data_IF_742050298950
#
_entry.id   IF_742050298950
#
_cell.length_a   1.000
_cell.length_b   1.000
_cell.length_c   1.000
_cell.angle_alpha   90.00
_cell.angle_beta   90.00
_cell.angle_gamma   90.00
#
_symmetry.space_group_name_H-M   'P 1'
#
loop_
_entity.id
_entity.type
_entity.pdbx_description
1 polymer ?
#
# COMPACT_ATOMS: atom_id res chain seq x y z
N UNK A 1 -17.89 46.02 -4.53
CA UNK A 1 -19.02 44.88 -3.99
C UNK A 1 -19.61 44.28 -5.48
N UNK A 2 -18.94 43.06 -5.49
CA UNK A 2 -19.87 42.09 -5.24
C UNK A 2 -18.98 40.89 -5.40
N UNK A 3 -18.22 40.02 -4.18
CA UNK A 3 -17.59 39.27 -5.06
C UNK A 3 -18.86 37.81 -4.37
N UNK A 4 -19.09 36.82 -5.80
CA UNK A 4 -20.13 35.61 -5.13
C UNK A 4 -19.03 34.28 -4.12
N UNK A 5 -19.05 34.49 -3.10
CA UNK A 5 -18.77 33.43 -2.49
C UNK A 5 -19.41 31.79 -2.92
N UNK A 6 -18.20 31.44 -3.84
CA UNK A 6 -18.98 29.76 -3.87
C UNK A 6 -18.68 29.02 -2.46
N UNK A 7 -19.37 28.45 -1.65
CA UNK A 7 -19.71 27.76 -0.35
C UNK A 7 -18.74 26.91 -0.72
N UNK A 8 -17.89 26.37 -0.33
CA UNK A 8 -16.96 24.59 -0.06
C UNK A 8 -17.93 23.71 0.30
N UNK A 9 -19.58 23.16 -0.01
CA UNK A 9 -19.39 21.79 0.23
C UNK A 9 -18.53 20.90 0.17
N UNK A 10 -17.95 21.05 1.18
CA UNK A 10 -16.77 19.76 1.34
C UNK A 10 -17.65 18.46 1.95
N UNK A 11 -17.06 17.94 0.89
CA UNK A 11 -18.63 16.59 1.03
C UNK A 11 -17.14 15.89 1.57
N UNK A 12 -17.54 15.73 2.76
CA UNK A 12 -16.42 14.89 3.94
C UNK A 12 -16.83 13.36 3.62
N UNK A 13 -16.33 12.66 2.72
CA UNK A 13 -16.42 11.19 2.26
C UNK A 13 -16.08 10.37 3.85
N UNK A 14 -16.92 9.86 4.47
CA UNK A 14 -16.73 9.05 5.54
C UNK A 14 -15.59 7.32 5.03
N UNK A 15 -14.60 7.68 5.42
CA UNK A 15 -13.61 6.57 5.32
C UNK A 15 -14.43 5.22 5.75
N UNK A 16 -15.22 5.62 6.76
CA UNK A 16 -15.57 4.27 7.43
C UNK A 16 -16.84 3.76 6.57
N UNK A 17 -16.98 4.18 5.37
CA UNK A 17 -17.69 2.92 4.71
C UNK A 17 -17.28 1.82 3.80
N UNK A 18 -15.52 2.20 3.52
CA UNK A 18 -15.11 0.95 2.54
C UNK A 18 -14.51 0.01 4.04
N UNK A 19 -14.65 0.62 5.38
CA UNK A 19 -14.42 -0.56 6.34
C UNK A 19 -15.51 -1.49 6.21
N UNK A 20 -16.67 -1.15 6.18
CA UNK A 20 -17.75 -1.72 6.13
C UNK A 20 -18.10 -3.13 5.15
N UNK A 21 -17.38 -2.56 3.85
CA UNK A 21 -17.73 -3.75 3.22
C UNK A 21 -16.37 -5.04 3.55
N UNK A 22 -15.89 -4.33 4.61
CA UNK A 22 -14.72 -5.57 4.89
C UNK A 22 -14.88 -6.67 5.97
N UNK A 23 -16.40 -6.42 6.68
CA UNK A 23 -16.38 -6.69 8.15
C UNK A 23 -17.39 -7.99 7.88
N UNK A 24 -16.70 -9.27 7.95
CA UNK A 24 -16.94 -10.59 8.18
C UNK A 24 -16.51 -10.92 9.54
N UNK A 25 -16.74 -11.90 10.14
CA UNK A 25 -17.40 -12.14 11.67
C UNK A 25 -15.93 -12.09 12.87
N UNK A 26 -15.96 -11.62 13.72
CA UNK A 26 -15.13 -11.61 15.06
C UNK A 26 -13.81 -12.98 15.23
N UNK A 27 -13.07 -12.71 13.76
CA UNK A 27 -11.42 -12.45 14.29
C UNK A 27 -11.10 -11.84 15.62
N UNK A 28 -10.85 -12.24 16.57
CA UNK A 28 -10.72 -11.34 17.99
C UNK A 28 -9.18 -10.31 17.31
N UNK A 29 -9.60 -8.81 17.32
CA UNK A 29 -8.99 -7.46 16.91
C UNK A 29 -7.91 -7.71 18.07
N UNK A 30 -7.05 -8.14 17.88
CA UNK A 30 -5.79 -7.79 19.02
C UNK A 30 -6.05 -6.21 19.07
N UNK A 31 -5.59 -6.01 20.58
CA UNK A 31 -6.15 -4.44 21.10
C UNK A 31 -5.93 -3.66 20.71
N UNK A 32 -7.19 -2.63 20.41
CA UNK A 32 -7.78 -1.42 20.28
C UNK A 32 -6.27 -0.21 20.19
N UNK A 33 -5.59 0.03 21.06
CA UNK A 33 -4.08 0.19 20.99
C UNK A 33 -2.72 -0.09 20.25
N UNK A 34 -3.38 -1.34 20.02
CA UNK A 34 -2.12 -1.74 18.89
C UNK A 34 -1.44 -1.12 17.85
N UNK A 35 -0.02 -0.01 17.05
CA UNK A 35 -0.57 0.19 15.60
C UNK A 35 -1.38 -0.40 14.95
N UNK A 36 -1.20 0.40 13.59
CA UNK A 36 -2.07 -0.08 12.88
C UNK A 36 -0.67 -0.73 11.66
N UNK A 37 0.16 -0.25 12.22
CA UNK A 37 1.53 -0.57 11.32
C UNK A 37 2.71 -0.27 11.74
N UNK A 38 3.66 -0.78 12.17
CA UNK A 38 4.69 -0.71 12.51
C UNK A 38 6.26 -1.14 11.65
N UNK A 39 7.45 -0.55 11.04
CA UNK A 39 8.25 -0.46 11.21
C UNK A 39 9.67 -0.68 12.14
N UNK A 40 10.02 -1.25 11.92
CA UNK A 40 11.39 -1.63 13.39
C UNK A 40 12.73 -1.77 12.35
N UNK A 41 13.33 -1.35 12.42
CA UNK A 41 14.85 -1.04 11.88
C UNK A 41 14.96 -1.76 10.48
N UNK A 42 13.84 -1.01 9.58
CA UNK A 42 13.87 -1.22 8.19
C UNK A 42 15.26 -0.84 7.89
N UNK A 43 16.27 -1.78 6.97
CA UNK A 43 17.38 -1.48 6.23
C UNK A 43 17.25 -1.92 4.71
N UNK A 44 17.46 -1.42 3.90
CA UNK A 44 17.35 -1.90 2.45
C UNK A 44 18.32 -1.61 1.78
N UNK A 45 18.98 -2.57 1.57
CA UNK A 45 20.52 -2.54 0.43
C UNK A 45 20.21 -3.12 -0.99
N UNK A 46 20.29 -2.06 -2.11
CA UNK A 46 20.28 -2.42 -3.63
C UNK A 46 21.74 -2.91 -3.89
N UNK A 47 21.65 -4.06 -4.53
CA UNK A 47 23.36 -4.09 -5.21
C UNK A 47 23.27 -5.92 -5.36
N UNK A 48 23.97 -6.32 -6.19
CA UNK A 48 24.31 -7.96 -6.23
C UNK A 48 24.91 -8.84 -5.08
N UNK A 49 23.93 -9.65 -4.90
CA UNK A 49 24.66 -10.32 -4.06
C UNK A 49 25.75 -11.43 -4.31
N UNK A 50 26.89 -11.15 -3.87
CA UNK A 50 28.06 -11.95 -4.58
C UNK A 50 27.46 -13.34 -3.74
N UNK A 51 28.34 -13.65 -5.11
CA UNK A 51 28.06 -15.41 -4.99
C UNK A 51 28.91 -16.07 -4.32
N UNK A 52 29.34 -17.34 -4.51
CA UNK A 52 30.73 -17.38 -3.79
C UNK A 52 32.02 -17.51 -4.26
N UNK A 53 32.27 -17.61 -5.86
CA UNK A 53 32.93 -17.42 -6.60
C UNK A 53 33.82 -16.29 -6.22
N UNK A 54 32.50 -14.89 -6.30
CA UNK A 54 32.88 -13.49 -6.55
C UNK A 54 33.20 -13.34 -4.87
N UNK A 55 32.89 -13.78 -4.21
CA UNK A 55 33.36 -13.92 -2.58
C UNK A 55 35.23 -14.21 -2.17
N UNK A 56 35.09 -15.50 -2.77
CA UNK A 56 36.56 -16.08 -2.79
C UNK A 56 37.51 -14.75 -3.47
N UNK A 57 37.13 -14.62 -4.72
CA UNK A 57 37.80 -13.62 -5.41
C UNK A 57 37.69 -12.21 -5.06
N UNK A 58 36.65 -11.82 -4.36
CA UNK A 58 36.86 -10.55 -3.35
C UNK A 58 37.79 -10.46 -2.27
N UNK A 59 37.77 -12.14 -1.65
CA UNK A 59 38.67 -12.32 -0.46
C UNK A 59 40.15 -12.00 -1.01
N UNK A 60 40.33 -12.88 -2.21
CA UNK A 60 41.75 -12.57 -2.75
C UNK A 60 42.14 -11.78 -3.57
N UNK A 61 41.48 -10.34 -3.58
CA UNK A 61 41.08 -8.83 -4.00
C UNK A 61 41.73 -8.63 -5.49
N UNK A 62 41.19 -10.33 -6.10
CA UNK A 62 41.29 -9.71 -7.80
C UNK A 62 39.57 -9.34 -8.47
N UNK A 63 38.76 -9.30 -7.19
CA UNK A 63 37.63 -8.58 -7.64
C UNK A 63 37.15 -7.77 -7.24
N UNK A 64 36.83 -6.32 -7.38
CA UNK A 64 36.56 -5.17 -6.82
C UNK A 64 34.58 -5.41 -6.15
N UNK A 65 34.45 -5.23 -4.90
CA UNK A 65 32.77 -5.25 -4.48
C UNK A 65 32.29 -4.46 -5.45
N UNK A 66 31.34 -4.91 -6.26
CA UNK A 66 29.88 -4.11 -7.05
C UNK A 66 29.30 -2.87 -5.93
N UNK A 67 29.34 -1.59 -6.95
CA UNK A 67 28.47 -1.05 -5.65
C UNK A 67 27.24 -1.40 -5.00
N UNK A 68 27.15 -0.97 -3.69
CA UNK A 68 26.07 -1.39 -3.35
C UNK A 68 25.28 0.15 -3.08
N UNK A 69 23.78 -0.10 -3.01
CA UNK A 69 23.22 1.41 -2.04
C UNK A 69 22.59 1.18 -1.12
N UNK A 70 22.32 1.96 -0.24
CA UNK A 70 21.96 1.91 1.10
C UNK A 70 20.99 2.60 0.96
N UNK A 71 19.64 2.02 0.68
CA UNK A 71 18.35 2.93 0.23
C UNK A 71 17.58 3.22 1.34
N UNK A 72 17.62 2.73 2.96
CA UNK A 72 17.11 2.93 4.01
C UNK A 72 17.86 2.45 5.01
N UNK A 73 18.10 2.94 6.03
CA UNK A 73 19.19 2.61 6.98
C UNK A 73 18.56 2.63 8.46
N UNK A 74 17.87 1.59 8.70
CA UNK A 74 17.56 1.61 10.10
C UNK A 74 16.16 2.25 10.70
N UNK A 75 15.22 2.29 9.49
CA UNK A 75 14.07 3.24 9.44
C UNK A 75 13.04 2.65 11.08
N UNK A 76 12.84 3.42 11.68
CA UNK A 76 11.65 3.00 12.50
C UNK A 76 10.32 3.88 12.15
N UNK A 77 9.33 3.26 12.16
CA UNK A 77 8.01 4.27 11.75
C UNK A 77 6.74 3.35 12.27
N UNK A 78 6.19 4.10 13.33
CA UNK A 78 4.96 3.70 13.67
C UNK A 78 3.48 4.35 12.98
N UNK A 79 2.54 3.70 12.72
CA UNK A 79 1.09 4.31 12.02
C UNK A 79 0.08 3.69 13.30
N UNK A 80 -0.85 5.08 13.94
CA UNK A 80 -1.83 4.66 14.71
C UNK A 80 -3.06 4.41 13.88
N UNK A 81 -3.86 3.76 14.06
CA UNK A 81 -5.32 3.62 13.80
C UNK A 81 -5.74 5.14 13.16
N UNK A 82 -6.06 5.07 12.17
CA UNK A 82 -6.73 6.63 12.00
C UNK A 82 -5.57 7.82 11.74
N UNK A 83 -4.52 7.81 11.48
CA UNK A 83 -3.61 8.52 11.71
C UNK A 83 -3.09 8.72 10.44
N UNK A 84 -2.57 9.79 9.88
CA UNK A 84 -2.27 10.59 8.60
C UNK A 84 -1.30 10.84 8.70
N UNK A 85 0.16 10.23 7.99
CA UNK A 85 1.36 10.37 8.08
C UNK A 85 1.63 11.12 6.66
N UNK A 86 2.42 12.46 6.72
CA UNK A 86 3.02 12.61 6.01
C UNK A 86 4.99 12.51 5.88
N UNK A 87 4.88 11.44 5.03
CA UNK A 87 6.91 11.33 4.62
C UNK A 87 6.97 12.48 3.54
N UNK A 88 8.12 13.45 3.95
CA UNK A 88 9.08 14.91 3.04
C UNK A 88 10.88 14.37 3.11
N UNK A 89 11.01 14.68 2.06
CA UNK A 89 12.67 14.66 1.85
C UNK A 89 13.06 14.91 0.85
N UNK A 90 13.99 15.14 0.11
CA UNK A 90 14.82 15.42 -0.54
C UNK A 90 14.66 13.95 -1.78
N UNK A 91 14.29 14.34 -3.19
CA UNK A 91 14.36 13.57 -4.37
C UNK A 91 15.63 12.03 -4.03
N UNK A 92 15.57 10.68 -4.42
CA UNK A 92 16.46 9.85 -3.86
C UNK A 92 16.90 9.16 -2.01
N UNK A 93 16.18 9.80 -1.59
CA UNK A 93 16.40 9.84 0.20
C UNK A 93 15.33 8.45 0.67
N UNK A 94 15.14 7.44 -0.10
CA UNK A 94 14.66 6.40 -0.31
C UNK A 94 12.91 6.36 0.33
N UNK A 95 12.26 7.66 0.16
CA UNK A 95 11.09 7.57 0.55
C UNK A 95 9.67 6.57 0.02
N UNK A 96 10.44 6.48 -1.68
CA UNK A 96 9.39 5.59 -2.14
C UNK A 96 9.87 4.20 -2.13
N UNK A 97 11.11 3.96 -1.50
CA UNK A 97 11.59 2.63 -1.03
C UNK A 97 10.89 2.20 0.29
N UNK A 98 10.56 3.13 1.05
CA UNK A 98 10.00 2.93 2.40
C UNK A 98 8.80 2.63 2.11
N UNK A 99 7.63 3.44 1.37
CA UNK A 99 5.98 3.20 1.30
C UNK A 99 6.64 2.37 0.58
N UNK A 100 7.42 1.51 -0.36
CA UNK A 100 6.83 0.48 -0.85
C UNK A 100 7.04 -0.92 -0.29
N UNK A 101 7.83 -0.65 1.14
CA UNK A 101 8.12 -1.92 1.95
C UNK A 101 6.92 -1.68 2.89
N UNK A 102 6.38 -0.26 3.50
CA UNK A 102 5.26 -0.69 4.09
C UNK A 102 4.15 -1.18 3.55
N UNK A 103 3.74 -0.66 2.69
CA UNK A 103 2.89 -1.46 1.81
C UNK A 103 3.06 -3.06 1.06
N UNK A 104 4.27 -3.58 1.67
CA UNK A 104 4.44 -4.94 0.77
C UNK A 104 4.92 -5.62 -0.36
N UNK A 105 5.03 -4.49 -0.90
CA UNK A 105 5.32 -4.25 -2.56
C UNK A 105 6.91 -4.92 -2.66
N UNK A 106 7.89 -4.58 -1.89
CA UNK A 106 9.25 -4.17 -1.61
C UNK A 106 9.41 -5.48 -0.11
N UNK A 107 10.07 -6.40 -0.01
CA UNK A 107 10.74 -6.78 0.52
C UNK A 107 12.24 -6.24 1.58
N UNK A 108 12.13 -6.04 2.68
CA UNK A 108 13.46 -5.29 3.74
C UNK A 108 14.37 -5.74 3.26
N UNK A 109 15.48 -5.51 3.40
CA UNK A 109 16.68 -6.22 3.79
C UNK A 109 17.35 -7.13 4.90
N UNK A 110 16.56 -5.66 5.92
CA UNK A 110 16.75 -6.03 7.63
C UNK A 110 15.59 -5.57 7.75
N UNK A 111 15.31 -5.91 9.40
CA UNK A 111 14.14 -5.24 10.38
C UNK A 111 12.80 -6.06 10.06
N UNK A 112 12.04 -5.65 10.92
CA UNK A 112 10.01 -5.84 10.98
C UNK A 112 9.24 -5.40 10.75
N UNK A 113 8.13 -5.56 9.32
CA UNK A 113 7.14 -5.43 9.70
C UNK A 113 5.98 -5.95 10.35
N UNK A 114 5.17 -5.07 10.92
CA UNK A 114 3.87 -5.42 11.91
C UNK A 114 2.73 -4.88 11.44
N UNK A 115 1.46 -5.78 11.31
CA UNK A 115 0.35 -5.12 11.41
C UNK A 115 -0.47 -5.66 12.53
N UNK A 116 -0.95 -4.36 12.94
CA UNK A 116 -1.90 -4.65 14.11
C UNK A 116 -0.86 -5.77 15.18
N UNK A 117 0.02 -5.36 15.83
CA UNK A 117 0.88 -5.82 16.40
C UNK A 117 1.92 -7.44 15.94
N UNK A 118 1.28 -7.79 14.55
CA UNK A 118 1.53 -9.12 14.34
C UNK A 118 2.63 -9.10 13.36
N UNK A 119 4.01 -9.56 13.50
CA UNK A 119 4.97 -9.96 12.57
C UNK A 119 4.15 -10.78 10.98
N UNK A 120 4.58 -9.65 9.77
CA UNK A 120 3.74 -10.61 8.71
C UNK A 120 4.17 -11.10 8.08
N UNK A 121 5.59 -11.37 8.46
CA UNK A 121 6.23 -12.52 7.68
C UNK A 121 5.96 -13.87 8.32
N UNK A 122 5.66 -14.11 9.82
CA UNK A 122 4.98 -15.37 10.60
C UNK A 122 3.65 -15.72 10.32
N UNK A 123 2.73 -14.66 9.34
CA UNK A 123 1.44 -15.22 9.55
C UNK A 123 1.44 -15.89 8.38
N UNK A 124 0.00 -16.86 8.60
CA UNK A 124 0.10 -17.91 7.54
C UNK A 124 -0.76 -17.02 6.25
N UNK A 125 -0.28 -18.10 5.16
CA UNK A 125 -0.53 -17.35 3.88
C UNK A 125 -1.85 -16.87 3.53
N UNK A 126 -2.93 -17.54 3.97
CA UNK A 126 -4.21 -16.84 4.16
C UNK A 126 -4.66 -15.39 5.04
N UNK A 127 -3.58 -15.36 6.19
CA UNK A 127 -3.81 -13.90 7.00
C UNK A 127 -2.84 -13.09 6.46
N UNK A 128 -1.58 -13.72 5.54
CA UNK A 128 -0.81 -12.48 4.80
C UNK A 128 -1.84 -11.91 3.89
N UNK A 129 -2.44 -12.58 3.44
CA UNK A 129 -3.62 -12.56 2.10
C UNK A 129 -4.26 -11.65 2.07
N UNK A 130 -5.25 -11.62 3.38
CA UNK A 130 -6.17 -10.52 4.09
C UNK A 130 -5.43 -9.44 4.33
N UNK A 131 -3.99 -9.55 5.07
CA UNK A 131 -3.84 -7.89 5.03
C UNK A 131 -3.22 -7.35 4.23
N UNK A 132 -2.77 -7.92 3.18
CA UNK A 132 -2.44 -7.42 1.67
C UNK A 132 -4.20 -6.50 1.20
N UNK A 133 -4.89 -7.11 1.22
CA UNK A 133 -6.22 -6.76 0.75
C UNK A 133 -6.63 -5.29 1.93
N UNK A 134 -6.13 -5.47 3.19
CA UNK A 134 -6.43 -4.17 4.21
C UNK A 134 -4.90 -2.83 4.08
N UNK A 135 -4.63 -3.16 2.87
CA UNK A 135 -3.49 -2.28 2.38
C UNK A 135 -3.66 -1.65 1.23
N UNK A 136 -4.02 -0.45 0.28
CA UNK A 136 -3.56 -0.44 -0.83
C UNK A 136 -2.82 1.29 -1.04
N UNK A 137 -2.35 0.94 -2.21
CA UNK A 137 -1.78 1.79 -2.77
C UNK A 137 -2.03 2.26 -4.25
N UNK A 138 -1.79 4.27 -4.11
CA UNK A 138 -1.81 4.86 -5.13
C UNK A 138 -0.26 5.02 -5.39
N UNK A 139 -0.22 5.07 -6.49
CA UNK A 139 1.11 4.84 -7.27
C UNK A 139 0.94 6.52 -7.93
N UNK A 140 1.80 7.15 -7.90
CA UNK A 140 2.54 8.26 -8.70
C UNK A 140 2.15 8.50 -10.15
N UNK A 141 2.28 7.46 -10.85
CA UNK A 141 1.97 7.51 -12.16
C UNK A 141 0.33 6.47 -12.24
N UNK A 142 -0.75 7.30 -12.49
CA UNK A 142 -2.20 6.76 -12.02
C UNK A 142 -1.92 5.89 -13.48
N UNK A 143 -1.39 6.42 -15.17
CA UNK A 143 -1.62 5.93 -15.97
C UNK A 143 -1.06 4.55 -15.80
N UNK A 144 -0.17 4.40 -15.63
CA UNK A 144 0.72 3.36 -15.33
C UNK A 144 -0.05 1.95 -14.91
N UNK A 145 -1.27 2.18 -14.28
CA UNK A 145 -2.17 1.35 -13.30
C UNK A 145 -3.40 0.97 -14.30
N UNK A 146 -3.44 1.43 -15.18
CA UNK A 146 -4.69 1.91 -15.65
C UNK A 146 -4.70 0.37 -16.87
N UNK A 147 -5.59 -0.39 -17.43
CA UNK A 147 -5.09 -0.79 -18.75
C UNK A 147 -7.14 0.27 -19.69
N UNK A 148 -5.83 0.55 -20.73
CA UNK A 148 -7.01 1.46 -21.46
C UNK A 148 -7.66 0.33 -22.59
N UNK A 149 -7.96 -1.13 -22.35
CA UNK A 149 -8.45 -1.80 -23.36
C UNK A 149 -10.06 -2.18 -22.42
N UNK A 150 -9.60 -2.14 -21.13
CA UNK A 150 -11.07 -2.02 -20.27
C UNK A 150 -11.82 -0.72 -19.75
N UNK A 151 -13.25 -0.88 -19.92
CA UNK A 151 -13.91 -0.30 -19.52
C UNK A 151 -13.77 0.65 -18.36
N UNK A 152 -13.96 1.60 -17.59
CA UNK A 152 -14.37 2.78 -16.45
C UNK A 152 -15.18 0.83 -15.37
N UNK A 153 -16.33 0.57 -15.61
CA UNK A 153 -16.80 -0.32 -15.02
C UNK A 153 -16.39 -1.94 -14.76
N UNK A 154 -15.43 -2.53 -15.75
CA UNK A 154 -15.27 -3.50 -15.33
C UNK A 154 -13.60 -3.16 -14.86
N UNK A 155 -12.79 -1.81 -14.73
CA UNK A 155 -11.82 -1.81 -14.35
C UNK A 155 -12.18 -1.56 -12.70
N UNK A 156 -12.85 -0.76 -12.27
CA UNK A 156 -13.44 -0.29 -11.01
C UNK A 156 -13.71 -1.81 -10.24
N UNK A 157 -14.75 -2.85 -11.05
CA UNK A 157 -15.89 -3.60 -10.44
C UNK A 157 -14.63 -5.01 -10.52
N UNK A 158 -13.36 -5.06 -11.69
CA UNK A 158 -12.78 -6.79 -11.62
C UNK A 158 -12.00 -6.59 -9.52
N UNK A 159 -11.27 -5.90 -9.16
CA UNK A 159 -10.65 -6.46 -7.90
C UNK A 159 -11.73 -6.04 -7.01
N UNK A 160 -12.62 -5.82 -6.52
CA UNK A 160 -14.16 -6.23 -5.66
C UNK A 160 -14.73 -7.75 -5.65
N UNK A 161 -14.82 -7.92 -7.18
CA UNK A 161 -15.27 -8.97 -7.73
C UNK A 161 -14.37 -10.78 -7.46
N UNK A 162 -12.64 -10.32 -7.80
CA UNK A 162 -12.22 -11.30 -7.71
C UNK A 162 -11.64 -11.87 -6.07
N UNK A 163 -11.89 -10.91 -5.44
CA UNK A 163 -11.60 -11.10 -4.24
C UNK A 163 -12.95 -11.10 -2.98
N UNK A 164 -14.17 -11.44 -3.80
CA UNK A 164 -15.13 -11.82 -3.61
C UNK A 164 -16.35 -10.56 -2.32
N UNK A 165 -15.62 -9.54 -2.60
CA UNK A 165 -16.16 -7.93 -1.96
C UNK A 165 -17.42 -8.00 -2.49
N UNK A 166 -18.24 -8.46 -3.63
CA UNK A 166 -19.43 -8.20 -3.85
C UNK A 166 -19.30 -9.30 -5.35
N UNK A 167 -20.34 -9.98 -5.89
CA UNK A 167 -20.96 -10.59 -6.43
C UNK A 167 -20.96 -10.11 -8.42
N UNK A 168 -21.21 -10.51 -9.40
CA UNK A 168 -21.62 -10.06 -10.61
C UNK A 168 -22.54 -9.53 -10.84
N UNK A 169 -23.90 -9.75 -10.09
CA UNK A 169 -24.95 -8.65 -9.88
C UNK A 169 -25.37 -7.08 -9.26
N UNK A 170 -23.89 -6.98 -8.41
CA UNK A 170 -23.72 -5.94 -7.15
C UNK A 170 -22.83 -5.27 -8.33
N UNK A 171 -22.20 -5.43 -9.28
CA UNK A 171 -20.94 -4.78 -10.10
C UNK A 171 -21.32 -3.37 -10.72
N UNK A 172 -22.60 -3.06 -11.02
CA UNK A 172 -23.23 -1.90 -11.55
C UNK A 172 -23.39 -0.94 -10.42
N UNK A 173 -23.85 -1.50 -9.06
CA UNK A 173 -24.06 -0.61 -8.07
C UNK A 173 -22.85 -0.19 -7.05
N UNK A 174 -22.01 -0.98 -6.94
CA UNK A 174 -20.64 -0.62 -6.73
C UNK A 174 -19.77 0.56 -7.36
N UNK A 175 -19.73 0.12 -8.68
CA UNK A 175 -19.34 1.05 -9.32
C UNK A 175 -19.92 2.41 -9.73
N UNK A 176 -21.09 2.41 -9.69
CA UNK A 176 -21.43 3.93 -9.67
C UNK A 176 -21.82 4.43 -7.81
N UNK A 177 -21.96 3.21 -7.37
CA UNK A 177 -21.59 4.00 -5.66
C UNK A 177 -19.94 5.33 -5.89
N UNK A 178 -19.01 3.97 -5.90
CA UNK A 178 -17.65 4.48 -6.11
C UNK A 178 -17.32 5.80 -7.07
N UNK A 179 -17.88 6.01 -7.84
CA UNK A 179 -18.13 7.17 -9.21
C UNK A 179 -18.58 8.34 -8.34
N UNK A 180 -19.81 7.80 -7.79
CA UNK A 180 -20.07 9.26 -7.03
C UNK A 180 -19.41 9.45 -5.87
N UNK A 181 -18.68 8.75 -4.79
CA UNK A 181 -17.81 8.97 -3.76
C UNK A 181 -16.88 10.13 -4.47
N UNK A 182 -16.23 9.89 -5.51
CA UNK A 182 -15.00 10.60 -5.63
C UNK A 182 -15.63 11.79 -6.62
N UNK A 183 -16.98 12.05 -6.81
CA UNK A 183 -17.71 13.07 -7.54
C UNK A 183 -17.84 12.65 -8.91
N UNK A 184 -17.48 11.91 -9.28
CA UNK A 184 -17.81 11.08 -11.11
C UNK A 184 -19.01 10.93 -11.23
N UNK A 185 -19.51 11.41 -12.42
CA UNK A 185 -21.12 11.14 -12.91
C UNK A 185 -20.57 9.55 -12.95
N UNK A 186 -22.02 8.85 -12.38
CA UNK A 186 -21.79 7.48 -13.15
C UNK A 186 -22.08 6.74 -14.47
N UNK A 187 -22.80 7.61 -15.19
CA UNK A 187 -22.76 7.67 -16.61
C UNK A 187 -21.38 7.39 -17.38
N UNK A 188 -20.65 7.90 -16.78
CA UNK A 188 -18.81 7.78 -17.13
C UNK A 188 -18.33 6.05 -17.03
N UNK A 189 -19.32 5.53 -16.47
CA UNK A 189 -18.81 4.14 -16.07
C UNK A 189 -18.74 3.10 -17.65
N UNK A 190 -19.31 3.67 -18.63
CA UNK A 190 -19.85 3.23 -20.12
C UNK A 190 -18.65 2.62 -20.76
#
# INVERSE_FOLDING_TARGET
>A
MKGDRLDPTVVQADVRTIDRANSAPDAQIPDATAPLLELRGIRKVFGPTPDWIERAGQRLGWLRPAATVHALDGVDLTIASGEVVGLVGESGCGKSTLGRIAVGLLAPSAGKRLWRGAALHTLPEAEQRRVRLGIQMIFQDPYASLNPRMRVRDLLGEAPRVHGLIDRRQQADFVAALLHQVGLDPAMAE
#
